data_IF_755968677216
#
_entry.id   IF_755968677216
#
_cell.length_a   1.000
_cell.length_b   1.000
_cell.length_c   1.000
_cell.angle_alpha   90.00
_cell.angle_beta   90.00
_cell.angle_gamma   90.00
#
_symmetry.space_group_name_H-M   'P 1'
#
loop_
_entity.id
_entity.type
_entity.pdbx_description
1 polymer ?
#
# COMPACT_ATOMS: atom_id res chain seq x y z
N UNK A 1 -9.11 3.74 18.41
CA UNK A 1 -8.74 2.91 17.43
C UNK A 1 -7.36 3.20 17.41
N UNK A 2 -6.07 2.21 16.73
CA UNK A 2 -5.31 2.23 15.87
C UNK A 2 -5.30 1.21 14.71
N UNK A 3 -4.59 1.47 13.58
CA UNK A 3 -4.26 1.11 12.21
C UNK A 3 -3.19 0.91 12.03
N UNK A 4 -2.75 -0.44 11.58
CA UNK A 4 -1.09 -0.54 11.03
C UNK A 4 -1.38 -0.36 9.64
N UNK A 5 0.15 -0.01 9.01
CA UNK A 5 0.75 0.78 7.91
C UNK A 5 1.73 0.14 7.83
N UNK A 6 2.52 0.61 5.82
CA UNK A 6 3.83 0.34 6.13
C UNK A 6 4.19 1.66 5.84
N UNK A 7 5.54 2.18 6.37
CA UNK A 7 6.07 3.60 6.31
C UNK A 7 5.99 4.02 4.84
N UNK A 8 5.96 3.42 3.47
CA UNK A 8 5.92 4.06 2.40
C UNK A 8 4.94 5.05 2.11
N UNK A 9 5.48 6.28 1.33
CA UNK A 9 4.69 7.48 1.06
C UNK A 9 3.43 6.79 0.07
N UNK A 10 3.29 5.71 -0.32
CA UNK A 10 2.00 5.33 -1.05
C UNK A 10 1.04 4.38 0.42
N UNK A 11 1.61 3.56 1.44
CA UNK A 11 1.38 3.12 2.25
C UNK A 11 0.06 4.02 2.99
N UNK A 12 1.09 5.24 3.60
CA UNK A 12 0.33 6.36 4.81
C UNK A 12 -0.33 7.10 3.86
N UNK A 13 -0.17 7.51 2.70
CA UNK A 13 -1.48 8.11 2.05
C UNK A 13 -2.45 7.76 1.82
N UNK A 14 -2.32 6.38 1.56
CA UNK A 14 -3.68 5.29 1.86
C UNK A 14 -4.27 5.46 2.88
N UNK A 15 -3.25 4.96 4.00
CA UNK A 15 -4.24 4.91 5.38
C UNK A 15 -4.50 6.25 6.18
N UNK A 16 -3.84 6.96 5.29
CA UNK A 16 -4.54 8.80 5.96
C UNK A 16 -6.00 8.74 5.32
N UNK A 17 -6.14 8.74 4.21
CA UNK A 17 -7.35 8.29 3.40
C UNK A 17 -8.30 7.78 4.15
N UNK A 18 -7.85 6.82 4.41
CA UNK A 18 -8.79 5.95 5.46
C UNK A 18 -9.32 6.10 6.33
N UNK A 19 -8.31 7.13 7.24
CA UNK A 19 -8.34 7.65 8.46
C UNK A 19 -9.50 9.20 8.55
N UNK A 20 -9.25 9.57 7.28
CA UNK A 20 -10.14 10.61 6.95
C UNK A 20 -11.63 10.03 6.80
N UNK A 21 -11.87 9.30 6.24
CA UNK A 21 -13.52 8.67 6.11
C UNK A 21 -13.68 7.94 7.11
N UNK A 22 -12.92 7.48 8.29
CA UNK A 22 -13.59 6.81 9.19
C UNK A 22 -14.07 7.89 10.14
N UNK A 23 -12.99 8.89 10.14
CA UNK A 23 -13.29 9.98 11.16
C UNK A 23 -14.51 10.79 11.23
N UNK A 24 -15.13 10.77 9.80
CA UNK A 24 -16.51 11.29 9.51
C UNK A 24 -17.30 10.44 9.97
N UNK A 25 -17.20 9.01 10.37
CA UNK A 25 -18.42 8.30 10.55
C UNK A 25 -18.19 7.74 12.34
N UNK A 26 -17.52 8.24 12.89
CA UNK A 26 -16.56 8.28 14.15
C UNK A 26 -16.41 8.99 14.94
N UNK A 27 -16.76 9.27 16.48
CA UNK A 27 -15.88 10.33 16.87
C UNK A 27 -14.53 9.73 17.90
N UNK A 28 -14.20 8.35 17.85
CA UNK A 28 -13.08 7.97 18.10
C UNK A 28 -11.78 8.61 17.56
N UNK A 29 -10.87 8.46 18.17
CA UNK A 29 -9.40 8.73 17.57
C UNK A 29 -9.27 7.56 17.09
N UNK A 30 -8.47 8.07 16.06
CA UNK A 30 -7.74 6.92 15.07
C UNK A 30 -5.85 7.23 15.14
N UNK A 31 -5.48 6.25 15.67
CA UNK A 31 -3.56 6.45 15.92
C UNK A 31 -3.12 5.62 14.58
N UNK A 32 -2.38 6.49 13.88
CA UNK A 32 -1.39 5.63 12.85
C UNK A 32 -0.47 4.65 13.28
N UNK A 33 0.27 3.62 13.35
CA UNK A 33 1.22 2.48 13.57
C UNK A 33 1.67 2.49 12.38
N UNK A 34 3.06 2.91 12.32
CA UNK A 34 3.85 1.97 11.48
C UNK A 34 4.68 1.09 11.15
N UNK A 35 4.64 0.03 10.94
CA UNK A 35 5.27 -1.25 11.22
C UNK A 35 5.92 -1.66 10.30
N UNK A 36 6.86 -2.08 9.82
CA UNK A 36 8.43 -1.84 9.03
C UNK A 36 7.98 -3.54 8.63
N UNK A 37 7.99 -3.99 7.55
CA UNK A 37 8.22 -5.12 6.95
C UNK A 37 9.16 -5.56 6.60
N UNK A 38 9.28 -6.65 6.22
CA UNK A 38 10.50 -7.88 6.09
C UNK A 38 10.98 -7.20 4.26
N UNK A 39 10.06 -7.11 3.60
CA UNK A 39 9.82 -6.55 2.33
C UNK A 39 10.66 -4.76 2.21
N UNK A 40 10.16 -4.45 3.25
CA UNK A 40 10.72 -2.87 3.59
C UNK A 40 12.30 -2.35 3.51
N UNK A 41 12.91 -3.70 4.08
CA UNK A 41 14.31 -3.56 4.42
C UNK A 41 15.21 -4.11 3.67
N UNK A 42 14.77 -5.00 2.24
CA UNK A 42 15.14 -5.40 1.00
C UNK A 42 15.54 -4.37 0.27
N UNK A 43 16.52 -3.66 0.04
CA UNK A 43 16.93 -2.97 -0.43
C UNK A 43 17.33 -3.29 -1.98
N UNK A 44 18.17 -4.20 -2.20
CA UNK A 44 18.19 -5.29 -3.55
C UNK A 44 17.89 -5.97 -3.99
N UNK A 45 18.15 -5.85 -5.64
CA UNK A 45 17.55 -6.41 -7.19
C UNK A 45 17.25 -7.93 -6.30
N UNK A 46 17.57 -8.68 -5.25
CA UNK A 46 16.79 -9.85 -5.18
C UNK A 46 15.62 -10.14 -4.63
N UNK A 47 14.47 -9.35 -4.62
CA UNK A 47 13.33 -9.61 -4.69
C UNK A 47 13.03 -10.72 -5.44
N UNK A 48 13.24 -10.55 -6.57
CA UNK A 48 12.72 -11.15 -7.77
C UNK A 48 13.21 -13.00 -7.45
N UNK A 49 13.95 -12.89 -6.38
CA UNK A 49 14.17 -14.37 -6.14
C UNK A 49 14.00 -15.12 -4.88
N UNK A 50 12.97 -14.61 -4.11
CA UNK A 50 12.65 -14.66 -2.80
C UNK A 50 10.94 -15.02 -2.94
N UNK A 51 10.75 -16.23 -2.61
CA UNK A 51 9.26 -16.67 -2.23
C UNK A 51 8.84 -15.67 -1.93
N UNK A 52 7.82 -14.63 -2.59
CA UNK A 52 7.79 -13.47 -1.82
C UNK A 52 6.31 -13.26 -1.43
N UNK A 53 5.66 -14.56 -1.29
CA UNK A 53 4.31 -14.41 -0.35
C UNK A 53 4.25 -13.72 1.14
N UNK A 54 3.82 -12.43 1.35
CA UNK A 54 3.58 -11.95 2.49
C UNK A 54 4.62 -11.36 2.85
N UNK A 55 6.02 -11.02 2.21
CA UNK A 55 7.11 -10.27 2.67
C UNK A 55 6.47 -8.50 2.79
N UNK A 56 5.51 -8.14 2.48
CA UNK A 56 4.94 -6.59 2.82
C UNK A 56 3.86 -6.89 3.83
N UNK A 57 3.15 -7.86 3.81
CA UNK A 57 1.66 -8.02 4.84
C UNK A 57 2.38 -8.85 6.03
N UNK A 58 3.40 -9.75 6.35
CA UNK A 58 2.82 -10.57 7.33
C UNK A 58 3.22 -10.10 8.67
N UNK A 59 4.11 -9.21 9.03
CA UNK A 59 4.08 -8.28 10.02
C UNK A 59 3.05 -7.37 10.46
N UNK A 60 1.81 -6.76 9.51
CA UNK A 60 0.83 -6.13 9.73
C UNK A 60 -0.09 -7.24 9.94
N UNK A 61 0.03 -8.67 9.75
CA UNK A 61 -1.15 -9.27 9.32
C UNK A 61 -1.01 -9.93 11.11
N UNK A 62 0.40 -10.00 11.01
CA UNK A 62 0.67 -10.39 12.98
C UNK A 62 -0.02 -9.16 13.93
N UNK A 63 0.06 -8.28 13.62
CA UNK A 63 -0.06 -7.09 14.69
C UNK A 63 -1.42 -7.29 14.43
N UNK A 64 -2.30 -7.42 13.75
CA UNK A 64 -3.63 -7.18 14.02
C UNK A 64 -4.26 -8.81 14.52
N UNK A 65 -3.53 -9.54 14.34
CA UNK A 65 -3.84 -10.57 15.24
C UNK A 65 -3.62 -10.97 16.80
N UNK A 66 -2.33 -10.26 17.34
CA UNK A 66 -1.74 -10.05 18.08
C UNK A 66 -2.88 -8.88 18.82
N UNK A 67 -3.61 -8.14 18.15
CA UNK A 67 -4.69 -6.74 18.71
C UNK A 67 -3.22 -5.98 19.25
N UNK A 68 -1.90 -5.46 18.71
CA UNK A 68 -1.57 -4.84 18.81
C UNK A 68 -1.74 -3.50 17.78
N UNK A 69 -2.94 -3.64 16.84
CA UNK A 69 -3.69 -2.75 15.83
C UNK A 69 -4.70 -3.46 15.80
N UNK A 70 -5.74 -2.65 15.39
CA UNK A 70 -7.32 -3.18 14.97
C UNK A 70 -7.77 -3.44 14.03
N UNK A 71 -6.94 -2.64 13.00
CA UNK A 71 -7.04 -3.26 11.83
C UNK A 71 -5.59 -2.76 10.76
N UNK A 72 -5.46 -3.33 9.52
CA UNK A 72 -3.94 -2.96 8.93
C UNK A 72 -5.10 -2.44 7.75
N UNK A 73 -3.81 -1.42 6.93
CA UNK A 73 -4.42 -1.11 5.51
C UNK A 73 -3.56 -1.30 4.50
N UNK A 74 -3.77 -1.86 3.98
CA UNK A 74 -3.06 -2.77 2.14
C UNK A 74 -3.40 -1.83 1.23
N UNK A 75 -2.59 -1.83 -0.29
CA UNK A 75 -2.48 -1.88 -1.01
C UNK A 75 -3.17 -3.13 -1.88
N UNK A 76 -4.05 -3.26 -2.27
CA UNK A 76 -4.82 -4.88 -2.70
C UNK A 76 -3.67 -5.63 -3.46
N UNK A 77 -2.76 -5.40 -4.02
CA UNK A 77 -1.88 -5.68 -5.06
C UNK A 77 -0.51 -6.11 -3.96
N UNK A 78 -0.90 -6.05 -3.04
CA UNK A 78 0.47 -6.77 -2.02
C UNK A 78 -0.26 -8.00 -0.99
N UNK A 79 -1.57 -8.23 -0.87
CA UNK A 79 -2.23 -8.88 -0.54
C UNK A 79 -1.91 -10.34 -0.87
N UNK A 80 -2.00 -10.92 -0.58
CA UNK A 80 -1.99 -12.56 -1.04
C UNK A 80 -3.63 -13.04 -1.42
N UNK A 81 -3.56 -13.95 -2.50
CA UNK A 81 -5.36 -14.01 -2.64
C UNK A 81 -5.79 -15.04 -1.75
N UNK A 82 -5.12 -15.89 -0.61
CA UNK A 82 -5.76 -16.38 -0.10
C UNK A 82 -5.01 -15.88 1.64
N UNK A 83 -6.02 -15.03 2.27
CA UNK A 83 -5.76 -14.72 3.70
C UNK A 83 -5.42 -15.84 4.33
N UNK A 84 -5.04 -16.08 5.73
CA UNK A 84 -4.97 -16.86 6.70
C UNK A 84 -6.32 -16.97 7.34
N UNK A 85 -6.61 -17.71 7.71
CA UNK A 85 -7.98 -17.94 8.44
C UNK A 85 -8.73 -17.12 8.96
N UNK A 86 -8.23 -16.77 10.12
CA UNK A 86 -9.03 -15.77 11.02
C UNK A 86 -9.15 -13.96 10.75
N UNK A 87 -7.56 -13.42 9.63
CA UNK A 87 -8.11 -12.23 8.97
C UNK A 87 -8.89 -12.30 7.70
N UNK A 88 -9.99 -11.04 7.87
CA UNK A 88 -10.53 -10.98 6.57
C UNK A 88 -10.59 -9.43 6.05
N UNK A 89 -10.54 -9.26 4.84
CA UNK A 89 -10.78 -7.92 4.22
C UNK A 89 -12.49 -7.70 4.89
N UNK A 90 -12.14 -6.64 5.38
CA UNK A 90 -13.15 -6.07 6.23
C UNK A 90 -13.74 -4.82 5.10
N UNK A 91 -13.03 -4.04 4.15
CA UNK A 91 -13.79 -3.39 3.71
C UNK A 91 -12.77 -2.61 2.67
N UNK A 92 -13.25 -2.27 1.44
CA UNK A 92 -12.13 -1.58 -0.39
C UNK A 92 -12.91 -0.27 -0.48
N UNK A 93 -12.31 0.63 -0.08
CA UNK A 93 -12.62 2.14 -0.25
C UNK A 93 -13.14 2.44 -1.82
N UNK A 94 -13.57 3.02 -2.08
CA UNK A 94 -13.85 3.48 -4.04
C UNK A 94 -12.79 3.56 -4.97
N UNK A 95 -12.67 3.08 -5.61
CA UNK A 95 -11.28 2.61 -6.29
C UNK A 95 -11.24 4.50 -7.33
N UNK A 96 -10.20 4.36 -7.08
CA UNK A 96 -9.53 5.67 -7.59
C UNK A 96 -9.22 5.19 -8.72
N UNK A 97 -8.84 6.61 -10.21
CA UNK A 97 -8.71 6.56 -11.22
C UNK A 97 -7.66 5.76 -11.63
N UNK A 98 -8.13 4.38 -12.84
CA UNK A 98 -7.00 3.56 -13.21
C UNK A 98 -6.05 3.95 -14.02
N UNK A 99 -6.45 5.66 -14.30
CA UNK A 99 -5.55 5.88 -15.82
C UNK A 99 -3.99 6.00 -15.41
N UNK A 100 -3.31 5.81 -16.37
CA UNK A 100 -1.71 5.84 -16.76
C UNK A 100 -1.39 7.30 -16.46
N UNK A 101 -0.57 7.24 -15.12
CA UNK A 101 0.13 8.98 -15.17
C UNK A 101 1.75 9.17 -15.65
N UNK A 102 1.81 10.02 -17.24
CA UNK A 102 3.45 9.75 -17.05
C UNK A 102 3.61 11.44 -16.20
N UNK A 103 4.67 11.30 -15.13
CA UNK A 103 5.28 12.53 -14.42
C UNK A 103 6.63 12.67 -14.93
N UNK A 104 6.48 14.10 -15.74
CA UNK A 104 6.92 15.15 -16.52
C UNK A 104 7.32 16.26 -16.38
N UNK A 105 8.50 17.38 -16.77
CA UNK A 105 8.27 18.63 -16.64
C UNK A 105 7.28 18.61 -17.62
N UNK A 106 7.21 18.39 -18.80
CA UNK A 106 6.13 19.06 -20.20
C UNK A 106 4.94 18.86 -19.67
N UNK A 107 4.15 19.36 -19.94
CA UNK A 107 2.71 18.44 -20.53
C UNK A 107 2.49 17.86 -21.74
N UNK A 108 1.34 17.31 -21.70
CA UNK A 108 1.45 16.21 -22.71
C UNK A 108 1.48 16.22 -23.85
N UNK A 109 0.78 17.34 -24.74
CA UNK A 109 1.38 18.03 -25.63
C UNK A 109 2.48 19.06 -26.20
N UNK A 110 2.99 18.95 -24.84
CA UNK A 110 4.63 19.91 -25.25
C UNK A 110 5.61 18.86 -25.21
N UNK A 111 5.44 17.45 -24.97
CA UNK A 111 6.79 16.75 -25.40
C UNK A 111 7.10 16.45 -26.06
N UNK A 112 8.68 16.62 -26.48
CA UNK A 112 9.62 16.70 -27.46
C UNK A 112 10.00 15.36 -28.26
N UNK A 113 9.59 15.66 -29.63
CA UNK A 113 9.48 14.51 -30.42
C UNK A 113 10.92 13.85 -29.71
N UNK A 114 11.33 12.38 -29.77
CA UNK A 114 12.64 11.56 -29.24
C UNK A 114 12.93 11.77 -28.00
N UNK A 115 11.18 12.01 -27.23
CA UNK A 115 11.58 12.10 -25.59
C UNK A 115 11.50 10.62 -25.10
N UNK A 116 12.88 10.64 -24.62
CA UNK A 116 13.14 8.97 -23.48
C UNK A 116 11.95 9.13 -22.52
N UNK A 117 10.72 8.16 -22.42
CA UNK A 117 10.38 7.53 -21.58
C UNK A 117 10.60 6.73 -20.34
N UNK A 118 10.79 6.86 -19.23
CA UNK A 118 11.47 5.51 -18.02
C UNK A 118 10.28 4.41 -18.02
N UNK A 119 10.12 3.67 -17.41
CA UNK A 119 9.35 2.66 -16.88
C UNK A 119 9.85 1.87 -16.41
N UNK A 120 8.92 1.23 -15.24
CA UNK A 120 9.60 -0.32 -14.29
C UNK A 120 8.33 -1.04 -14.69
N UNK A 121 7.61 -0.74 -15.65
CA UNK A 121 6.66 -1.72 -16.25
C UNK A 121 6.98 -2.79 -17.31
N UNK A 122 7.01 -4.17 -17.30
CA UNK A 122 7.01 -5.10 -17.89
C UNK A 122 6.10 -5.26 -18.98
N UNK A 123 5.41 -4.23 -18.84
CA UNK A 123 3.87 -4.63 -19.71
C UNK A 123 3.55 -3.52 -20.74
N UNK A 124 4.66 -2.31 -20.65
CA UNK A 124 4.76 -1.04 -21.24
C UNK A 124 6.04 -0.83 -22.27
#
# INVERSE_FOLDING_TARGET
MKVGTRGSSLATAQTNGIISELSRLTDEKIDMEIIKTTGDNIQDSQLYNIDAKGIFTRELDNAVLNGDVDFAVHSLKDLPTELGGELKIVAVPKRESPNEVLVSKYEWNEIPSGAVIGTSSIRR
#
